data_IF_179035542565
#
_entry.id   IF_179035542565
#
_cell.length_a   1.000
_cell.length_b   1.000
_cell.length_c   1.000
_cell.angle_alpha   90.00
_cell.angle_beta   90.00
_cell.angle_gamma   90.00
#
_symmetry.space_group_name_H-M   'P 1'
#
loop_
_entity.id
_entity.type
_entity.pdbx_description
1 polymer ?
#
# COMPACT_ATOMS: atom_id res chain seq x y z
N UNK A 1 -7.10 17.90 90.52
CA UNK A 1 -7.18 17.59 89.15
C UNK A 1 -8.08 17.42 88.03
N UNK A 2 -8.20 18.06 87.41
CA UNK A 2 -9.20 18.24 86.53
C UNK A 2 -9.36 16.97 85.45
N UNK A 3 -10.52 16.04 85.15
CA UNK A 3 -10.84 15.66 84.01
C UNK A 3 -10.09 15.85 82.90
N UNK A 4 -9.64 14.79 81.83
CA UNK A 4 -9.13 15.14 80.61
C UNK A 4 -10.62 15.33 79.63
N UNK A 5 -10.14 16.19 78.89
CA UNK A 5 -11.55 16.50 77.72
C UNK A 5 -11.62 15.66 76.96
N UNK A 6 -12.90 15.43 76.31
CA UNK A 6 -13.36 14.32 75.13
C UNK A 6 -12.40 14.68 74.24
N UNK A 7 -12.38 13.20 73.14
CA UNK A 7 -11.76 13.07 72.24
C UNK A 7 -12.24 13.50 71.31
N UNK A 8 -11.62 14.74 70.48
CA UNK A 8 -12.40 15.37 68.84
C UNK A 8 -13.03 14.53 68.16
N UNK A 9 -13.48 14.74 67.38
CA UNK A 9 -14.17 14.24 66.18
C UNK A 9 -13.43 13.92 64.90
N UNK A 10 -13.31 12.54 64.62
CA UNK A 10 -12.34 12.10 63.45
C UNK A 10 -12.98 13.02 62.52
N UNK A 11 -11.60 13.57 61.34
CA UNK A 11 -12.14 14.38 60.22
C UNK A 11 -12.64 13.67 59.12
N UNK A 12 -13.14 14.18 58.54
CA UNK A 12 -14.11 13.93 57.05
C UNK A 12 -12.92 13.35 55.75
N UNK A 13 -13.34 12.37 55.08
CA UNK A 13 -12.61 11.41 53.77
C UNK A 13 -11.97 12.26 53.00
N UNK A 14 -10.65 12.23 52.72
CA UNK A 14 -10.55 13.15 51.33
C UNK A 14 -11.29 12.99 49.95
N UNK A 15 -11.45 14.06 49.41
CA UNK A 15 -11.94 13.62 48.26
C UNK A 15 -10.92 12.85 46.69
N UNK A 16 -11.86 12.27 46.27
CA UNK A 16 -11.53 11.89 45.30
C UNK A 16 -10.33 12.52 44.43
N UNK A 17 -9.54 11.78 44.03
CA UNK A 17 -8.54 12.61 43.01
C UNK A 17 -9.10 12.32 41.38
N UNK A 18 -8.36 13.55 40.76
CA UNK A 18 -9.23 13.71 39.54
C UNK A 18 -8.45 12.49 38.37
N UNK A 19 -9.60 11.39 37.68
CA UNK A 19 -9.15 10.58 36.64
C UNK A 19 -8.30 11.21 35.55
N UNK A 20 -7.46 10.25 35.29
CA UNK A 20 -6.53 11.00 34.20
C UNK A 20 -6.52 11.36 33.10
N UNK A 21 -6.11 12.15 32.12
CA UNK A 21 -6.73 12.17 30.76
C UNK A 21 -6.52 11.13 29.70
N UNK A 22 -7.43 10.93 28.75
CA UNK A 22 -7.20 9.88 28.15
C UNK A 22 -6.40 9.48 27.15
N UNK A 23 -5.13 9.10 26.86
CA UNK A 23 -4.52 8.32 25.73
C UNK A 23 -5.17 8.96 24.07
N UNK A 24 -4.21 9.88 24.09
CA UNK A 24 -4.10 10.20 22.75
C UNK A 24 -4.55 8.81 21.55
N UNK A 25 -5.64 8.86 20.53
CA UNK A 25 -6.27 8.24 19.48
C UNK A 25 -5.21 7.47 18.81
N UNK A 26 -5.16 5.81 18.57
CA UNK A 26 -4.27 5.06 17.78
C UNK A 26 -4.79 5.83 16.03
N UNK A 27 -3.64 5.67 15.40
CA UNK A 27 -4.08 5.50 13.85
C UNK A 27 -4.85 4.56 13.21
N UNK A 28 -5.63 4.57 12.61
CA UNK A 28 -6.83 3.62 11.83
C UNK A 28 -6.37 3.53 10.22
N UNK A 29 -5.47 2.90 9.92
CA UNK A 29 -5.49 3.61 8.18
C UNK A 29 -6.06 2.54 7.46
N UNK A 30 -7.24 2.36 6.97
CA UNK A 30 -8.30 1.58 6.46
C UNK A 30 -7.23 1.30 5.12
N UNK A 31 -7.28 0.87 4.57
CA UNK A 31 -6.62 0.54 3.10
C UNK A 31 -7.38 1.43 1.89
N UNK A 32 -6.47 2.53 1.06
CA UNK A 32 -6.87 2.90 0.06
C UNK A 32 -6.96 1.83 -1.05
N UNK A 33 -8.28 2.15 -2.03
CA UNK A 33 -7.84 1.54 -3.66
C UNK A 33 -7.18 2.36 -4.17
N UNK A 34 -5.45 1.66 -5.12
CA UNK A 34 -4.64 2.17 -6.01
C UNK A 34 -5.32 1.70 -7.43
N UNK A 35 -4.58 2.42 -8.21
CA UNK A 35 -4.62 2.13 -9.55
C UNK A 35 -2.85 2.01 -10.13
N UNK A 36 -2.84 0.72 -10.83
CA UNK A 36 -1.39 0.21 -11.01
C UNK A 36 -1.32 0.51 -12.73
N UNK A 37 -0.65 0.81 -13.42
CA UNK A 37 -0.63 0.25 -14.77
C UNK A 37 1.17 0.45 -15.30
N UNK A 38 1.68 -0.06 -15.57
CA UNK A 38 2.68 -1.09 -16.38
C UNK A 38 2.77 -0.78 -18.09
N UNK A 39 3.63 -0.34 -18.73
CA UNK A 39 3.66 -0.23 -19.77
C UNK A 39 5.15 -0.64 -20.68
N UNK A 40 5.50 -1.59 -21.14
CA UNK A 40 6.58 -1.35 -21.65
C UNK A 40 6.44 -1.53 -23.31
N UNK A 41 7.88 -0.20 -24.12
CA UNK A 41 7.49 -0.65 -25.57
C UNK A 41 8.97 -0.79 -25.61
N UNK A 42 8.55 -1.87 -26.79
CA UNK A 42 10.07 -2.58 -28.05
C UNK A 42 10.48 -1.93 -28.92
N UNK A 43 11.30 -1.63 -28.84
CA UNK A 43 12.55 -0.78 -30.42
C UNK A 43 13.82 -1.53 -30.28
N UNK A 44 14.06 -2.69 -31.40
CA UNK A 44 15.35 -3.13 -31.73
C UNK A 44 15.33 -4.66 -32.68
N UNK A 45 15.88 -4.07 -34.08
CA UNK A 45 16.42 -5.44 -34.63
C UNK A 45 17.59 -5.36 -33.98
N UNK A 46 18.52 -6.14 -34.01
CA UNK A 46 16.82 -7.80 -33.81
C UNK A 46 16.76 -8.07 -32.03
N UNK A 47 15.96 -8.48 -32.72
CA UNK A 47 14.98 -8.57 -30.51
C UNK A 47 15.84 -9.08 -29.75
N UNK A 48 16.44 -9.51 -28.74
CA UNK A 48 16.90 -10.43 -27.74
C UNK A 48 15.96 -11.28 -26.78
N UNK A 49 14.37 -10.71 -27.10
CA UNK A 49 13.18 -11.72 -26.29
C UNK A 49 12.63 -11.85 -27.30
N UNK A 50 12.24 -13.47 -27.14
CA UNK A 50 10.70 -13.52 -28.39
C UNK A 50 9.63 -13.34 -27.48
N UNK A 51 9.11 -12.69 -26.28
CA UNK A 51 8.07 -12.87 -25.71
C UNK A 51 8.35 -12.01 -24.49
N UNK A 52 7.04 -11.17 -24.07
CA UNK A 52 7.04 -10.75 -22.86
C UNK A 52 6.21 -10.87 -21.74
N UNK A 53 6.20 -10.79 -20.23
CA UNK A 53 5.64 -10.95 -19.20
C UNK A 53 5.91 -10.40 -18.00
N UNK A 54 5.33 -9.57 -17.69
CA UNK A 54 5.25 -9.10 -16.21
C UNK A 54 4.01 -9.04 -15.53
N UNK A 55 4.43 -9.56 -14.11
CA UNK A 55 3.69 -9.31 -12.86
C UNK A 55 3.54 -7.72 -12.40
N UNK A 56 1.92 -7.62 -11.83
CA UNK A 56 1.90 -6.40 -10.39
C UNK A 56 2.23 -7.40 -9.72
N UNK A 57 3.23 -7.08 -8.71
CA UNK A 57 3.22 -7.94 -7.34
C UNK A 57 2.66 -6.75 -6.23
N UNK A 58 2.24 -7.50 -5.13
CA UNK A 58 1.92 -6.70 -4.01
C UNK A 58 2.24 -7.45 -2.80
N UNK A 59 3.42 -7.09 -1.93
CA UNK A 59 4.14 -7.69 -1.07
C UNK A 59 4.98 -8.95 -1.43
N UNK A 60 4.97 -9.55 -2.57
CA UNK A 60 5.77 -10.80 -3.02
C UNK A 60 4.88 -11.85 -3.78
N UNK A 61 3.49 -11.32 -3.63
CA UNK A 61 2.23 -12.02 -4.72
C UNK A 61 1.91 -11.39 -5.80
N UNK A 62 2.08 -11.89 -6.76
CA UNK A 62 1.26 -11.43 -8.16
C UNK A 62 -0.26 -11.20 -8.05
N UNK A 63 -0.42 -10.15 -8.57
CA UNK A 63 -2.07 -9.41 -8.48
C UNK A 63 -2.53 -9.67 -9.97
N UNK A 64 -1.78 -9.50 -11.07
CA UNK A 64 -2.27 -9.42 -12.14
C UNK A 64 -1.20 -9.90 -12.94
N UNK A 65 -1.22 -10.67 -13.82
CA UNK A 65 0.14 -11.29 -14.91
C UNK A 65 -0.45 -10.57 -16.46
N UNK A 66 0.61 -10.18 -17.03
CA UNK A 66 0.21 -9.93 -18.14
C UNK A 66 1.66 -9.91 -19.10
N UNK A 67 0.96 -10.59 -20.45
CA UNK A 67 2.21 -11.37 -21.33
C UNK A 67 1.47 -11.10 -22.78
N UNK A 68 2.48 -10.84 -23.72
CA UNK A 68 2.81 -10.52 -25.15
C UNK A 68 3.65 -11.34 -25.85
N UNK A 69 2.95 -12.27 -27.12
CA UNK A 69 3.57 -12.89 -27.84
C UNK A 69 4.10 -12.06 -28.77
N UNK A 70 5.23 -12.47 -29.04
CA UNK A 70 6.76 -11.75 -30.40
C UNK A 70 6.47 -12.89 -31.68
N UNK A 71 5.90 -12.48 -32.57
CA UNK A 71 6.11 -13.54 -33.61
C UNK A 71 6.75 -13.87 -34.49
N UNK A 72 8.29 -12.50 -34.38
CA UNK A 72 9.33 -12.26 -35.67
C UNK A 72 8.30 -11.19 -36.44
N UNK A 73 8.09 -10.28 -36.09
CA UNK A 73 7.11 -9.17 -36.80
C UNK A 73 8.03 -8.34 -37.05
N UNK A 74 8.46 -7.64 -38.27
CA UNK A 74 9.18 -6.34 -38.77
C UNK A 74 8.77 -5.41 -38.00
N UNK A 75 7.69 -5.17 -37.30
CA UNK A 75 6.97 -3.94 -36.39
C UNK A 75 7.46 -3.98 -34.56
N UNK A 76 7.68 -2.94 -34.26
CA UNK A 76 7.68 -3.33 -32.30
C UNK A 76 5.87 -3.61 -31.88
N UNK A 77 6.60 -4.18 -30.75
CA UNK A 77 5.15 -4.33 -30.10
C UNK A 77 5.22 -4.05 -28.66
N UNK A 78 4.06 -3.70 -27.93
CA UNK A 78 4.03 -3.00 -26.81
C UNK A 78 2.96 -3.94 -26.19
N UNK A 79 3.37 -4.20 -24.40
CA UNK A 79 2.08 -4.41 -23.73
C UNK A 79 1.96 -3.89 -22.51
N UNK A 80 0.72 -3.87 -22.22
CA UNK A 80 0.32 -2.56 -21.33
C UNK A 80 -0.98 -3.82 -20.33
N UNK A 81 -0.52 -3.04 -19.02
CA UNK A 81 -1.38 -3.71 -18.05
C UNK A 81 -1.67 -2.91 -16.86
N UNK A 82 -2.47 -3.39 -16.13
CA UNK A 82 -3.36 -2.57 -14.90
C UNK A 82 -4.06 -3.44 -13.94
N UNK A 83 -3.91 -3.11 -12.66
CA UNK A 83 -4.45 -3.23 -11.60
C UNK A 83 -5.23 -2.34 -10.81
N UNK A 84 -6.03 -2.34 -10.07
CA UNK A 84 -6.61 -1.99 -8.74
C UNK A 84 -6.90 -2.94 -8.05
N UNK A 85 -5.58 -2.52 -6.46
CA UNK A 85 -5.71 -2.89 -5.48
C UNK A 85 -5.72 -2.14 -4.29
N UNK A 86 -6.58 -3.14 -2.98
CA UNK A 86 -6.81 -2.06 -2.01
C UNK A 86 -4.77 -2.93 -1.18
N UNK A 87 -4.83 -1.53 -0.70
CA UNK A 87 -3.04 -1.52 -0.40
C UNK A 87 -3.86 -0.92 1.61
N UNK A 88 -2.88 -1.67 2.57
CA UNK A 88 -2.56 -1.08 3.95
C UNK A 88 -1.81 -0.27 3.85
N UNK A 89 -1.35 0.66 5.09
CA UNK A 89 -0.02 1.07 5.51
C UNK A 89 1.05 -0.03 5.37
N UNK A 90 1.78 0.28 5.01
CA UNK A 90 3.62 -0.80 4.56
C UNK A 90 2.95 -1.89 3.13
N UNK A 91 1.84 -1.75 2.59
CA UNK A 91 1.68 -2.36 1.79
C UNK A 91 2.45 -1.96 0.65
N UNK A 92 3.61 -2.79 0.14
CA UNK A 92 4.25 -2.68 -1.43
C UNK A 92 4.10 -3.12 -2.53
N UNK A 93 3.99 -2.42 -3.31
CA UNK A 93 3.95 -2.67 -4.32
C UNK A 93 5.10 -2.46 -6.21
N UNK A 94 4.89 -3.40 -7.12
CA UNK A 94 6.06 -3.58 -7.73
C UNK A 94 5.71 -4.14 -8.89
N UNK A 95 6.46 -3.43 -10.12
CA UNK A 95 6.53 -4.67 -11.44
C UNK A 95 7.20 -5.73 -11.23
N UNK A 96 7.09 -7.31 -11.32
CA UNK A 96 8.37 -8.19 -12.06
C UNK A 96 8.28 -9.09 -13.20
N UNK A 97 9.28 -9.32 -13.63
CA UNK A 97 9.20 -10.02 -14.91
C UNK A 97 9.13 -11.58 -14.49
N UNK A 98 8.05 -12.35 -14.75
CA UNK A 98 7.44 -13.78 -14.20
C UNK A 98 8.29 -14.70 -14.88
N UNK A 99 8.54 -15.17 -15.71
CA UNK A 99 9.30 -15.96 -16.26
C UNK A 99 10.75 -15.83 -17.01
N UNK A 100 11.59 -16.43 -16.54
CA UNK A 100 13.18 -16.03 -16.72
C UNK A 100 13.92 -15.33 -18.19
N UNK A 101 13.38 -15.98 -19.26
CA UNK A 101 14.39 -15.20 -20.15
C UNK A 101 13.42 -14.50 -21.17
N UNK A 102 11.73 -13.64 -20.37
CA UNK A 102 11.31 -12.38 -21.18
C UNK A 102 11.15 -11.44 -19.92
N UNK A 103 13.07 -11.02 -19.94
CA UNK A 103 13.42 -10.00 -19.56
C UNK A 103 13.11 -8.84 -20.40
N UNK A 104 12.04 -8.02 -20.40
CA UNK A 104 12.01 -7.22 -21.78
C UNK A 104 12.24 -5.66 -21.22
N UNK A 105 11.94 -5.36 -20.20
CA UNK A 105 11.73 -3.89 -20.19
C UNK A 105 12.93 -3.03 -20.45
N UNK A 106 12.72 -2.33 -21.70
CA UNK A 106 13.23 -1.43 -22.72
C UNK A 106 13.25 0.12 -22.85
N UNK A 107 14.07 0.56 -22.94
CA UNK A 107 14.12 2.38 -23.19
C UNK A 107 15.17 2.39 -24.04
N UNK A 108 14.96 3.33 -24.62
CA UNK A 108 15.53 3.96 -25.81
C UNK A 108 15.42 5.23 -26.37
N UNK A 109 16.33 6.29 -27.35
CA UNK A 109 15.82 7.38 -27.36
C UNK A 109 14.37 7.78 -28.08
N UNK A 110 13.37 6.70 -28.78
CA UNK A 110 12.29 6.63 -29.45
C UNK A 110 11.62 5.83 -28.22
N UNK A 111 11.50 5.04 -27.15
CA UNK A 111 10.66 4.46 -26.74
C UNK A 111 11.19 4.07 -25.45
N UNK A 112 10.21 4.23 -24.22
CA UNK A 112 10.09 4.28 -23.09
C UNK A 112 9.52 2.73 -22.24
N UNK A 113 9.80 2.47 -21.10
CA UNK A 113 9.04 1.58 -20.25
C UNK A 113 8.53 2.57 -19.12
N UNK A 114 6.77 2.67 -19.00
CA UNK A 114 6.52 3.32 -17.38
C UNK A 114 6.22 2.39 -16.99
N UNK A 115 5.71 2.66 -15.24
CA UNK A 115 4.87 1.79 -14.42
C UNK A 115 4.46 3.22 -13.66
N UNK A 116 3.15 3.11 -13.21
CA UNK A 116 2.78 4.46 -12.65
C UNK A 116 1.42 3.92 -11.64
N UNK A 117 0.96 4.80 -10.37
CA UNK A 117 0.06 4.42 -9.90
C UNK A 117 -0.14 5.40 -8.79
N UNK A 118 -1.47 5.25 -8.73
CA UNK A 118 -2.25 6.60 -7.69
C UNK A 118 -3.11 6.35 -7.15
N UNK A 119 -3.62 6.60 -6.21
CA UNK A 119 -4.55 6.55 -4.77
C UNK A 119 -6.08 7.05 -5.79
N UNK A 120 -6.80 5.70 -5.55
CA UNK A 120 -8.40 5.92 -6.58
C UNK A 120 -9.38 6.68 -5.28
N UNK A 121 -9.55 6.15 -3.74
CA UNK A 121 -9.97 6.65 -2.88
C UNK A 121 -9.50 6.61 -2.04
N UNK A 122 -9.64 7.18 -0.84
CA UNK A 122 -9.25 6.75 0.36
C UNK A 122 -10.10 5.87 1.82
N UNK A 123 -10.58 5.26 2.16
CA UNK A 123 -11.79 5.01 3.25
C UNK A 123 -11.15 5.37 4.43
N UNK A 124 -11.48 6.69 4.61
CA UNK A 124 -11.08 7.04 6.52
C UNK A 124 -12.39 6.94 6.74
N UNK A 125 -12.70 5.80 7.39
CA UNK A 125 -13.86 5.48 8.44
C UNK A 125 -13.61 5.82 9.29
N UNK A 126 -14.41 7.83 9.73
CA UNK A 126 -14.58 8.08 10.45
C UNK A 126 -15.10 6.68 12.07
N UNK A 127 -13.54 6.76 12.98
CA UNK A 127 -13.95 5.88 14.03
C UNK A 127 -15.18 5.60 14.51
N UNK A 128 -15.28 4.19 14.27
CA UNK A 128 -16.78 3.21 14.94
C UNK A 128 -16.64 3.85 16.22
N UNK A 129 -16.79 4.79 16.92
CA UNK A 129 -17.11 5.18 18.33
C UNK A 129 -18.75 5.42 18.48
N UNK A 130 -19.19 5.53 17.47
CA UNK A 130 -21.15 5.61 17.42
C UNK A 130 -21.45 5.00 15.94
N UNK A 131 -21.45 3.68 16.21
CA UNK A 131 -22.67 2.73 15.20
C UNK A 131 -23.10 1.70 16.21
#
# INVERSE_FOLDING_TARGET
>A
PGVPGPRGEVGSPGVDGMHGEKGAQGECAVAPRSAFSAKRSESRSPPLADHLQFDIMKNGQSIASFFQYYGNWPKPTSLSGGALVRLEPEDEVWVQVGVGDYIGFYASVKTDSTFTGFLVYSYWQNSAVFA
#
